data_IF_298757236103
#
_entry.id   IF_298757236103
#
_cell.length_a   1.000
_cell.length_b   1.000
_cell.length_c   1.000
_cell.angle_alpha   90.00
_cell.angle_beta   90.00
_cell.angle_gamma   90.00
#
_symmetry.space_group_name_H-M   'P 1'
#
loop_
_entity.id
_entity.type
_entity.pdbx_description
1 polymer ?
#
# COMPACT_ATOMS: atom_id res chain seq x y z
N UNK A 1 -10.70 -31.22 -11.62
CA UNK A 1 -10.87 -32.55 -12.20
C UNK A 1 -12.53 -32.30 -12.53
N UNK A 2 -13.00 -31.52 -12.07
CA UNK A 2 -14.31 -31.06 -11.56
C UNK A 2 -14.97 -30.11 -12.52
N UNK A 3 -14.34 -29.60 -13.60
CA UNK A 3 -14.64 -28.44 -14.43
C UNK A 3 -14.76 -29.47 -15.97
N UNK A 4 -15.86 -28.95 -16.81
CA UNK A 4 -16.76 -29.80 -18.10
C UNK A 4 -16.55 -28.28 -19.02
N UNK A 5 -16.46 -27.35 -18.89
CA UNK A 5 -16.31 -26.46 -19.92
C UNK A 5 -16.11 -24.75 -19.33
N UNK A 6 -15.44 -24.15 -20.23
CA UNK A 6 -15.35 -22.80 -19.80
C UNK A 6 -16.19 -22.06 -21.42
N UNK A 7 -16.89 -21.27 -20.94
CA UNK A 7 -17.57 -20.48 -22.14
C UNK A 7 -18.13 -19.55 -21.48
N UNK A 8 -17.28 -18.43 -20.68
CA UNK A 8 -17.70 -16.92 -20.14
C UNK A 8 -18.31 -17.84 -18.76
N UNK A 9 -18.15 -19.15 -18.44
CA UNK A 9 -18.98 -19.73 -17.72
C UNK A 9 -18.48 -21.03 -16.70
N UNK A 10 -18.05 -21.30 -15.43
CA UNK A 10 -17.05 -22.53 -15.21
C UNK A 10 -18.53 -23.19 -14.35
N UNK A 11 -18.98 -24.11 -15.53
CA UNK A 11 -19.85 -25.06 -15.08
C UNK A 11 -18.63 -26.87 -14.43
N UNK A 12 -19.56 -27.00 -13.19
CA UNK A 12 -18.82 -27.64 -11.99
C UNK A 12 -19.60 -29.34 -12.79
N UNK A 13 -18.84 -29.77 -12.72
CA UNK A 13 -19.33 -31.71 -13.22
C UNK A 13 -20.40 -31.86 -11.75
N UNK A 14 -20.22 -31.57 -10.84
CA UNK A 14 -20.57 -32.18 -9.46
C UNK A 14 -20.46 -31.66 -8.53
N UNK A 15 -21.35 -32.00 -7.46
CA UNK A 15 -21.54 -30.83 -6.05
C UNK A 15 -20.32 -30.75 -5.38
N UNK A 16 -20.20 -29.50 -5.56
CA UNK A 16 -18.97 -29.13 -4.62
C UNK A 16 -18.73 -29.48 -2.94
N UNK A 17 -18.03 -30.00 -2.94
CA UNK A 17 -17.38 -30.08 -1.29
C UNK A 17 -16.66 -28.88 -0.98
N UNK A 18 -17.55 -28.41 0.52
CA UNK A 18 -16.42 -27.89 1.41
C UNK A 18 -15.43 -28.15 2.07
N UNK A 19 -13.92 -27.53 1.46
CA UNK A 19 -12.93 -28.15 2.38
C UNK A 19 -12.23 -26.62 2.91
N UNK A 20 -11.89 -27.32 3.42
CA UNK A 20 -11.08 -25.84 4.63
C UNK A 20 -9.47 -25.81 3.36
N UNK A 21 -9.52 -24.41 3.80
CA UNK A 21 -7.72 -23.87 3.52
C UNK A 21 -6.82 -24.60 3.85
N UNK A 22 -6.57 -24.99 2.58
CA UNK A 22 -4.56 -25.02 3.17
C UNK A 22 -3.83 -24.07 3.51
N UNK A 23 -2.08 -23.51 3.92
CA UNK A 23 -1.81 -23.40 4.09
C UNK A 23 -1.49 -22.68 3.12
N UNK A 24 -1.43 -23.02 1.46
CA UNK A 24 -0.70 -22.25 0.17
C UNK A 24 -1.98 -21.75 -0.73
N UNK A 25 -3.38 -22.20 0.02
CA UNK A 25 -4.27 -21.41 -0.57
C UNK A 25 -5.18 -20.60 0.01
N UNK A 26 -5.94 -20.20 -1.01
CA UNK A 26 -6.68 -18.66 -0.90
C UNK A 26 -7.76 -17.98 -1.70
N UNK A 27 -8.63 -17.78 -0.81
CA UNK A 27 -10.08 -17.07 -0.97
C UNK A 27 -9.96 -16.01 -2.11
N UNK A 28 -10.14 -15.82 -3.12
CA UNK A 28 -9.65 -14.86 -4.42
C UNK A 28 -10.34 -13.37 -3.72
N UNK A 29 -11.93 -14.10 -3.06
CA UNK A 29 -12.82 -13.10 -3.05
C UNK A 29 -12.80 -12.42 -1.50
N UNK A 30 -11.56 -12.64 -0.56
CA UNK A 30 -10.88 -11.96 1.03
C UNK A 30 -9.81 -11.86 0.30
N UNK A 31 -8.82 -12.10 -0.48
CA UNK A 31 -7.33 -11.91 -0.98
C UNK A 31 -6.94 -11.04 -1.89
N UNK A 32 -7.91 -11.31 -2.72
CA UNK A 32 -7.79 -10.18 -3.85
C UNK A 32 -8.80 -9.35 -4.38
N UNK A 33 -10.17 -9.87 -4.36
CA UNK A 33 -11.08 -8.28 -4.76
C UNK A 33 -11.28 -7.49 -3.60
N UNK A 34 -11.48 -6.51 -4.11
CA UNK A 34 -11.75 -5.21 -3.49
C UNK A 34 -10.37 -4.52 -2.93
N UNK A 35 -9.14 -5.42 -3.05
CA UNK A 35 -7.78 -5.28 -2.26
C UNK A 35 -7.19 -4.10 -2.88
N UNK A 36 -6.19 -3.05 -2.66
CA UNK A 36 -5.53 -2.45 -3.17
C UNK A 36 -3.94 -2.74 -3.51
N UNK A 37 -3.84 -2.92 -4.76
CA UNK A 37 -2.19 -3.28 -5.30
C UNK A 37 -1.89 -1.85 -5.53
N UNK A 38 -0.52 -2.29 -5.93
CA UNK A 38 0.59 -1.63 -6.88
C UNK A 38 0.53 -1.87 -8.29
N UNK A 39 0.04 -0.90 -9.13
CA UNK A 39 0.20 -1.23 -10.45
C UNK A 39 1.88 -0.72 -10.85
N UNK A 40 2.95 -1.98 -11.02
CA UNK A 40 4.42 -1.34 -11.03
C UNK A 40 4.29 -0.75 -12.60
N UNK A 41 3.77 -1.05 -13.39
CA UNK A 41 3.93 -0.40 -14.65
C UNK A 41 3.11 1.12 -15.14
N UNK A 42 2.08 1.35 -14.20
CA UNK A 42 1.46 2.96 -13.96
C UNK A 42 1.80 3.42 -12.45
N UNK A 43 2.88 2.94 -11.70
CA UNK A 43 3.64 3.65 -11.05
C UNK A 43 2.57 4.28 -9.78
N UNK A 44 1.60 3.59 -9.64
CA UNK A 44 0.59 3.71 -8.94
C UNK A 44 -0.50 2.77 -8.48
N UNK A 45 -1.34 3.38 -6.89
CA UNK A 45 -2.04 2.42 -6.31
C UNK A 45 -3.35 2.50 -6.70
N UNK A 46 -4.05 0.96 -6.89
CA UNK A 46 -5.37 0.72 -7.91
C UNK A 46 -5.85 0.05 -7.11
N UNK A 47 -7.45 -0.52 -6.68
CA UNK A 47 -8.12 -1.34 -6.42
C UNK A 47 -7.95 -2.77 -7.68
N UNK A 48 -8.46 -3.83 -6.98
CA UNK A 48 -8.51 -4.57 -8.19
C UNK A 48 -10.37 -4.72 -7.59
N UNK A 49 -10.80 -4.44 -9.19
CA UNK A 49 -12.15 -4.46 -9.24
C UNK A 49 -12.84 -6.17 -9.68
N UNK A 50 -12.35 -6.93 -10.46
CA UNK A 50 -12.21 -7.90 -11.13
C UNK A 50 -11.05 -9.13 -10.90
N UNK A 51 -11.11 -9.66 -11.50
CA UNK A 51 -10.30 -11.02 -11.47
C UNK A 51 -10.06 -11.89 -12.93
N UNK A 52 -9.26 -11.95 -13.69
CA UNK A 52 -9.34 -12.11 -15.16
C UNK A 52 -8.73 -13.53 -15.01
N UNK A 53 -9.33 -14.53 -15.27
CA UNK A 53 -9.00 -15.76 -15.50
C UNK A 53 -8.47 -16.67 -16.44
N UNK A 54 -7.76 -17.53 -17.06
CA UNK A 54 -7.06 -18.06 -18.32
C UNK A 54 -6.89 -19.69 -18.33
N UNK A 55 -7.76 -20.21 -19.17
CA UNK A 55 -7.66 -21.53 -19.18
C UNK A 55 -6.15 -22.28 -20.31
N UNK A 56 -5.20 -23.10 -19.71
CA UNK A 56 -4.55 -23.11 -20.30
C UNK A 56 -4.72 -24.58 -21.39
N UNK A 57 -3.77 -24.84 -21.92
CA UNK A 57 -4.41 -26.06 -23.21
C UNK A 57 -4.53 -27.58 -22.18
N UNK A 58 -3.72 -27.55 -21.14
CA UNK A 58 -4.20 -29.24 -20.21
C UNK A 58 -5.84 -28.59 -19.11
N UNK A 59 -6.38 -27.85 -19.87
CA UNK A 59 -7.81 -27.35 -19.08
C UNK A 59 -7.51 -26.71 -18.06
N UNK A 60 -6.65 -26.71 -17.35
CA UNK A 60 -5.98 -25.62 -15.91
C UNK A 60 -6.46 -24.09 -16.07
N UNK A 61 -7.39 -24.27 -15.31
CA UNK A 61 -7.69 -22.35 -14.75
C UNK A 61 -6.10 -22.17 -14.32
N UNK A 62 -5.64 -20.46 -15.07
CA UNK A 62 -4.82 -19.60 -13.74
C UNK A 62 -5.64 -18.51 -14.25
N UNK A 63 -5.09 -17.93 -12.83
CA UNK A 63 -4.93 -16.39 -12.49
C UNK A 63 -4.22 -15.46 -13.81
N UNK A 64 -4.79 -14.70 -14.49
CA UNK A 64 -3.78 -14.02 -15.94
C UNK A 64 -3.85 -12.72 -15.28
N UNK A 65 -4.51 -12.42 -14.28
CA UNK A 65 -4.28 -11.13 -14.13
C UNK A 65 -5.52 -9.96 -13.32
N UNK A 66 -5.58 -9.09 -12.85
CA UNK A 66 -5.97 -8.08 -12.65
C UNK A 66 -7.21 -7.09 -13.09
N UNK A 67 -8.49 -6.84 -12.92
CA UNK A 67 -9.37 -5.61 -13.98
C UNK A 67 -9.18 -4.17 -12.66
N UNK A 68 -8.67 -3.24 -12.92
CA UNK A 68 -8.35 -2.46 -12.49
C UNK A 68 -9.63 -1.20 -12.65
N UNK A 69 -9.83 -1.43 -14.03
CA UNK A 69 -10.96 -0.54 -14.49
C UNK A 69 -12.40 -0.40 -14.35
N UNK A 70 -13.14 0.72 -13.99
CA UNK A 70 -14.47 0.71 -13.49
C UNK A 70 -15.38 -0.25 -14.16
N UNK A 71 -14.68 -0.93 -15.30
CA UNK A 71 -15.98 -1.84 -16.01
C UNK A 71 -15.67 -3.27 -15.29
N UNK A 72 -14.91 -3.84 -14.12
CA UNK A 72 -15.08 -4.64 -13.56
C UNK A 72 -16.50 -4.21 -12.03
N UNK A 73 -16.53 -3.27 -12.06
CA UNK A 73 -17.49 -2.79 -11.16
C UNK A 73 -18.69 -2.47 -11.92
N UNK A 74 -18.99 -2.60 -12.86
CA UNK A 74 -19.99 -2.30 -14.00
C UNK A 74 -20.49 -3.87 -14.42
N UNK A 75 -20.28 -5.14 -14.36
CA UNK A 75 -20.08 -6.08 -14.51
C UNK A 75 -20.48 -6.85 -13.52
N UNK A 76 -20.00 -6.56 -11.91
CA UNK A 76 -20.77 -6.44 -10.95
C UNK A 76 -21.97 -6.80 -10.71
N UNK A 77 -22.19 -4.99 -10.71
CA UNK A 77 -23.88 -4.74 -10.28
C UNK A 77 -24.81 -4.90 -12.12
N UNK A 78 -24.20 -5.90 -12.99
CA UNK A 78 -24.90 -5.87 -14.39
C UNK A 78 -25.56 -4.99 -14.88
N UNK A 79 -24.74 -3.86 -14.72
CA UNK A 79 -25.00 -2.95 -15.69
C UNK A 79 -24.76 -2.63 -16.81
N UNK A 80 -23.67 -3.45 -17.60
CA UNK A 80 -22.65 -3.90 -18.54
C UNK A 80 -24.17 -3.25 -19.71
N UNK A 81 -24.42 -3.90 -19.93
CA UNK A 81 -25.10 -3.53 -20.89
C UNK A 81 -26.24 -2.77 -21.02
N UNK A 82 -26.43 -1.64 -19.77
CA UNK A 82 -27.47 -0.08 -20.55
C UNK A 82 -26.48 0.82 -20.32
N UNK A 83 -25.06 0.53 -19.66
CA UNK A 83 -24.07 1.63 -20.04
C UNK A 83 -23.05 1.28 -21.61
N UNK A 84 -23.01 -0.49 -21.76
CA UNK A 84 -21.92 -0.31 -23.04
C UNK A 84 -22.66 0.15 -24.44
N UNK A 85 -24.15 0.19 -24.52
CA UNK A 85 -24.27 1.10 -25.92
C UNK A 85 -24.50 1.94 -25.53
N UNK A 86 -24.42 2.51 -24.30
CA UNK A 86 -24.38 4.41 -24.39
C UNK A 86 -23.10 5.32 -24.88
N UNK A 87 -21.86 4.33 -24.15
CA UNK A 87 -20.60 4.68 -25.04
C UNK A 87 -20.18 4.07 -25.36
N UNK A 88 -20.59 3.25 -26.70
CA UNK A 88 -20.08 3.10 -28.21
C UNK A 88 -20.80 4.29 -29.13
N UNK A 89 -21.77 4.91 -28.38
CA UNK A 89 -22.51 6.69 -29.23
C UNK A 89 -21.11 7.84 -28.45
N UNK A 90 -20.54 7.24 -27.40
CA UNK A 90 -19.42 8.44 -27.04
C UNK A 90 -18.18 8.23 -27.76
N UNK A 91 -18.25 7.14 -28.58
CA UNK A 91 -16.73 7.09 -28.91
C UNK A 91 -15.59 6.73 -28.36
N UNK A 92 -16.04 6.32 -26.47
CA UNK A 92 -14.92 6.07 -25.72
C UNK A 92 -14.61 4.10 -26.23
N UNK A 93 -13.19 4.30 -26.26
CA UNK A 93 -12.57 3.26 -26.32
C UNK A 93 -12.12 2.38 -24.78
N UNK A 94 -13.21 1.19 -24.55
CA UNK A 94 -13.10 0.56 -23.67
C UNK A 94 -12.32 0.00 -23.71
N UNK A 95 -10.96 -0.13 -23.25
CA UNK A 95 -9.59 -1.18 -23.15
C UNK A 95 -10.24 -1.33 -21.71
N UNK A 96 -10.29 -2.77 -21.27
CA UNK A 96 -10.10 -3.43 -19.83
C UNK A 96 -8.63 -3.20 -19.60
N UNK A 97 -8.07 -2.28 -18.73
CA UNK A 97 -7.39 -2.52 -17.97
C UNK A 97 -6.71 -3.53 -17.32
N UNK A 98 -6.32 -4.27 -17.74
CA UNK A 98 -6.13 -6.16 -17.12
C UNK A 98 -5.07 -6.09 -17.14
N UNK A 99 -3.92 -5.52 -15.36
CA UNK A 99 -3.03 -5.58 -15.12
C UNK A 99 -2.68 -7.12 -15.38
N UNK A 100 -1.33 -8.11 -15.73
CA UNK A 100 -1.02 -9.05 -15.45
C UNK A 100 -0.55 -9.50 -14.36
N UNK A 101 -0.28 -10.29 -14.36
CA UNK A 101 0.32 -10.78 -12.24
C UNK A 101 2.06 -10.55 -12.60
N UNK A 102 2.15 -10.58 -13.18
CA UNK A 102 4.19 -9.88 -13.26
C UNK A 102 4.36 -8.00 -12.97
N UNK A 103 2.92 -7.27 -13.18
CA UNK A 103 2.53 -6.08 -13.61
C UNK A 103 2.42 -5.64 -11.95
N UNK A 104 1.95 -6.09 -10.97
CA UNK A 104 1.08 -5.99 -10.03
C UNK A 104 1.81 -6.61 -8.79
N UNK A 105 1.78 -5.40 -6.86
CA UNK A 105 2.12 -6.22 -6.66
C UNK A 105 1.01 -5.77 -5.46
N UNK A 106 0.56 -7.12 -4.50
CA UNK A 106 -0.45 -6.66 -3.29
C UNK A 106 -0.03 -6.36 -2.19
N UNK A 107 -0.75 -5.28 -1.86
CA UNK A 107 -0.23 -4.92 -1.04
C UNK A 107 -0.71 -5.05 0.75
N UNK A 108 -2.07 -5.94 0.12
CA UNK A 108 -2.66 -6.52 1.82
C UNK A 108 -1.66 -7.54 2.16
N UNK A 109 -1.03 -7.14 3.51
CA UNK A 109 -0.26 -8.12 4.40
C UNK A 109 -1.08 -8.30 5.66
N UNK A 110 -2.84 -7.97 5.64
CA UNK A 110 -3.75 -8.17 6.67
C UNK A 110 -4.00 -9.99 6.78
N UNK A 111 -3.61 -10.70 7.67
CA UNK A 111 -4.17 -11.46 8.20
C UNK A 111 -3.35 -12.68 7.07
N UNK A 112 -2.28 -13.34 7.37
CA UNK A 112 -1.71 -14.63 6.67
C UNK A 112 -0.84 -14.54 5.78
N UNK A 113 0.16 -14.92 6.01
CA UNK A 113 1.28 -15.18 4.88
C UNK A 113 1.45 -15.29 3.50
N UNK A 114 1.02 -14.48 2.89
CA UNK A 114 1.54 -13.99 1.69
C UNK A 114 3.10 -13.35 2.17
N UNK A 115 4.27 -14.02 2.12
CA UNK A 115 5.06 -13.62 1.62
C UNK A 115 5.53 -13.40 0.39
N UNK A 116 4.78 -12.42 -0.45
CA UNK A 116 5.47 -11.84 -1.88
C UNK A 116 6.70 -11.54 -0.78
N UNK A 117 7.84 -12.09 -2.41
CA UNK A 117 8.79 -11.85 -1.77
C UNK A 117 8.67 -10.25 -2.80
N UNK A 118 9.01 -9.16 -1.60
CA UNK A 118 8.61 -7.84 -1.89
C UNK A 118 10.00 -7.29 -2.49
N UNK A 119 10.14 -7.33 -4.02
CA UNK A 119 10.88 -6.81 -4.99
C UNK A 119 10.81 -5.16 -4.01
N UNK A 120 12.13 -5.39 -3.32
CA UNK A 120 12.24 -3.58 -2.86
C UNK A 120 12.60 -2.68 -4.19
N UNK A 121 12.86 -3.25 -5.01
CA UNK A 121 13.01 -2.16 -6.37
C UNK A 121 11.53 -1.96 -6.87
N UNK A 122 10.85 -2.50 -6.82
CA UNK A 122 9.56 -2.45 -6.99
C UNK A 122 8.85 -1.15 -6.03
N UNK A 123 8.80 -1.46 -4.86
CA UNK A 123 8.23 -0.67 -4.23
C UNK A 123 8.81 1.23 -4.10
N UNK A 124 10.38 1.21 -4.22
CA UNK A 124 11.05 2.16 -4.27
C UNK A 124 11.15 3.10 -5.71
N UNK A 125 10.20 2.44 -6.29
CA UNK A 125 9.77 2.54 -7.92
C UNK A 125 8.66 3.78 -8.07
N UNK A 126 7.73 3.88 -6.87
CA UNK A 126 6.66 4.57 -6.28
C UNK A 126 6.92 6.00 -6.10
N UNK A 127 6.09 7.06 -6.39
CA UNK A 127 5.90 8.18 -5.53
C UNK A 127 6.33 7.78 -4.61
N UNK A 128 6.77 8.50 -3.31
CA UNK A 128 6.80 8.22 -2.05
C UNK A 128 5.29 8.51 -0.89
N UNK A 129 4.89 9.99 -1.95
CA UNK A 129 3.39 10.47 -1.53
C UNK A 129 2.18 9.33 -1.58
N UNK A 130 2.55 8.65 -2.80
CA UNK A 130 1.31 7.49 -2.89
C UNK A 130 1.69 6.39 -2.16
N UNK A 131 2.60 5.60 -1.85
CA UNK A 131 2.91 4.77 -1.16
C UNK A 131 1.94 5.39 0.22
N UNK A 132 2.29 6.33 0.94
CA UNK A 132 1.86 7.17 2.21
C UNK A 132 0.46 7.03 2.44
N UNK A 133 -0.20 7.62 1.25
CA UNK A 133 -1.31 7.47 1.11
C UNK A 133 -2.02 6.27 1.22
N UNK A 134 -1.23 5.16 0.98
CA UNK A 134 -1.67 3.84 1.26
C UNK A 134 -1.73 3.11 2.37
N UNK A 135 -0.54 3.81 3.13
CA UNK A 135 0.03 3.13 4.68
C UNK A 135 -1.09 3.87 5.47
N UNK A 136 -1.71 4.76 5.40
CA UNK A 136 -2.53 5.62 6.26
C UNK A 136 -3.34 5.16 6.25
N UNK A 137 -4.17 4.25 5.49
CA UNK A 137 -5.20 3.14 6.01
C UNK A 137 -5.04 2.22 6.03
N UNK A 138 -3.87 1.64 6.39
CA UNK A 138 -3.40 0.06 6.44
C UNK A 138 -3.32 0.18 8.18
N UNK A 139 -2.95 -0.78 8.87
CA UNK A 139 -2.25 -1.32 10.44
C UNK A 139 -0.79 -0.79 10.63
N UNK A 140 -0.68 0.37 11.97
CA UNK A 140 0.51 0.39 12.36
C UNK A 140 1.67 -0.57 11.80
N UNK A 141 1.19 -2.16 12.02
CA UNK A 141 1.97 -3.10 11.83
C UNK A 141 1.92 -3.17 10.19
N UNK A 142 1.13 -3.41 9.76
CA UNK A 142 1.66 -3.66 8.09
C UNK A 142 2.54 -2.00 7.39
N UNK A 143 2.14 -0.47 8.69
CA UNK A 143 3.03 0.12 7.97
C UNK A 143 4.92 0.10 8.27
N UNK A 144 5.06 -0.22 9.40
CA UNK A 144 6.73 -0.63 9.80
C UNK A 144 6.79 -2.22 9.15
N UNK A 145 6.24 -3.04 8.56
CA UNK A 145 6.70 -4.20 8.00
C UNK A 145 6.77 -3.82 5.78
N UNK A 146 6.28 -2.57 5.87
CA UNK A 146 6.77 -2.27 4.71
C UNK A 146 7.89 -1.13 4.53
N UNK A 147 7.59 -0.34 5.55
CA UNK A 147 8.87 0.62 5.58
C UNK A 147 9.92 0.00 5.74
N UNK A 148 10.14 -1.12 6.66
CA UNK A 148 11.22 -2.12 6.92
C UNK A 148 11.86 -3.23 5.39
N UNK A 149 11.37 -3.06 4.40
CA UNK A 149 11.55 -3.52 3.06
C UNK A 149 12.07 -2.68 2.51
N UNK A 150 12.11 -1.45 2.37
CA UNK A 150 12.66 -0.59 1.60
C UNK A 150 14.27 -0.19 2.35
N UNK A 151 14.63 0.89 1.41
CA UNK A 151 16.17 1.54 2.29
C UNK A 151 15.70 2.57 2.50
N UNK A 152 16.61 3.17 3.29
CA UNK A 152 16.82 3.95 4.28
C UNK A 152 16.10 5.61 4.04
N UNK A 153 16.71 6.17 2.41
CA UNK A 153 16.71 7.21 1.95
C UNK A 153 14.59 7.26 1.33
N UNK A 154 14.81 6.57 0.98
CA UNK A 154 12.85 6.08 -0.01
C UNK A 154 12.28 6.00 1.23
N UNK A 155 12.29 5.38 2.54
CA UNK A 155 11.56 5.40 3.98
C UNK A 155 11.52 6.43 4.72
N UNK A 156 12.40 7.34 5.00
CA UNK A 156 12.25 8.54 5.27
C UNK A 156 11.67 9.56 4.46
N UNK A 157 11.53 9.60 3.22
CA UNK A 157 10.71 10.32 2.17
C UNK A 157 9.43 9.79 2.05
N UNK A 158 8.95 8.48 2.23
CA UNK A 158 7.82 8.15 2.40
C UNK A 158 7.11 8.60 3.64
N UNK A 159 8.16 8.66 5.32
CA UNK A 159 7.84 8.91 6.50
C UNK A 159 7.22 10.57 6.43
N UNK A 160 8.04 11.03 5.57
CA UNK A 160 7.77 12.61 4.87
C UNK A 160 6.30 13.09 4.65
N UNK A 161 5.93 11.86 4.03
CA UNK A 161 4.62 12.13 3.24
C UNK A 161 3.43 11.52 4.13
N UNK A 162 3.80 10.86 5.43
CA UNK A 162 2.61 10.51 5.88
C UNK A 162 1.87 11.51 7.02
N UNK A 163 0.71 11.51 7.12
CA UNK A 163 0.30 12.63 8.30
C UNK A 163 0.93 12.86 9.85
N UNK A 164 1.20 13.73 10.25
CA UNK A 164 1.81 14.03 11.63
C UNK A 164 1.94 12.88 12.47
N UNK A 165 -0.04 12.34 12.69
CA UNK A 165 -0.41 11.50 13.55
C UNK A 165 -0.09 9.71 13.28
N UNK A 166 0.18 8.86 12.17
CA UNK A 166 0.86 8.35 11.22
C UNK A 166 2.57 8.58 11.68
N UNK A 167 2.59 9.34 11.51
CA UNK A 167 4.67 9.78 11.75
C UNK A 167 4.64 9.27 13.32
N UNK A 168 4.15 9.89 14.32
CA UNK A 168 3.99 9.94 15.21
C UNK A 168 4.24 8.66 16.05
N UNK A 169 3.23 7.88 15.51
CA UNK A 169 3.09 6.00 15.64
C UNK A 169 4.15 5.44 15.23
N UNK A 170 4.60 5.79 13.46
CA UNK A 170 5.62 4.96 13.39
C UNK A 170 6.83 5.41 14.29
N UNK A 171 7.41 6.54 14.80
CA UNK A 171 8.21 7.04 15.96
C UNK A 171 8.28 6.13 17.13
N UNK A 172 6.91 5.76 17.87
CA UNK A 172 6.59 5.36 19.13
C UNK A 172 7.25 4.22 18.21
N UNK A 173 6.85 3.03 17.69
CA UNK A 173 6.72 1.89 17.31
C UNK A 173 9.04 1.55 17.21
N UNK A 174 9.60 2.37 16.40
CA UNK A 174 10.93 2.44 15.86
C UNK A 174 11.70 2.35 17.32
N UNK A 175 12.94 1.72 16.77
CA UNK A 175 14.11 2.03 17.85
C UNK A 175 14.45 3.24 18.00
N UNK A 176 15.56 3.53 19.27
CA UNK A 176 16.30 5.38 19.08
C UNK A 176 16.94 5.24 18.30
N UNK A 177 17.71 4.47 17.42
CA UNK A 177 18.52 4.28 16.42
C UNK A 177 18.35 4.24 15.25
N UNK A 178 17.03 3.63 15.04
CA UNK A 178 16.51 3.48 13.82
C UNK A 178 15.62 5.11 13.48
N UNK A 179 14.90 5.45 14.80
CA UNK A 179 14.18 7.27 14.56
C UNK A 179 15.36 8.20 14.13
N UNK A 180 16.55 7.94 15.13
CA UNK A 180 17.88 8.82 15.38
C UNK A 180 18.23 9.09 13.25
N UNK A 181 18.10 7.80 12.72
CA UNK A 181 18.37 8.32 11.53
C UNK A 181 17.73 8.69 10.58
N UNK A 182 16.39 8.24 10.48
CA UNK A 182 15.07 8.88 9.84
C UNK A 182 15.50 10.16 10.23
N UNK A 183 15.58 10.62 11.57
CA UNK A 183 15.02 12.18 11.75
C UNK A 183 16.79 13.13 11.20
N UNK A 184 17.85 12.44 10.52
CA UNK A 184 18.82 12.89 10.32
C UNK A 184 18.60 13.42 8.80
N UNK A 185 17.84 12.62 8.41
CA UNK A 185 17.66 12.23 6.73
C UNK A 185 16.63 13.26 6.49
N UNK A 186 14.99 13.34 7.18
CA UNK A 186 13.99 14.40 7.37
C UNK A 186 14.12 15.91 6.97
N UNK A 187 13.46 16.48 6.19
CA UNK A 187 14.08 18.38 6.19
C UNK A 187 13.80 18.38 7.92
N UNK A 188 14.17 19.52 8.46
CA UNK A 188 14.65 20.15 9.69
C UNK A 188 12.96 20.68 10.28
N UNK A 189 12.50 21.47 9.54
CA UNK A 189 11.21 21.42 9.96
C UNK A 189 9.87 20.45 10.22
N UNK A 190 10.47 19.09 9.44
CA UNK A 190 9.24 17.85 9.32
C UNK A 190 10.04 17.05 11.18
N UNK A 191 11.23 17.13 10.60
CA UNK A 191 11.76 16.60 12.22
C UNK A 191 11.20 17.05 13.38
N UNK A 192 11.34 18.50 13.09
CA UNK A 192 10.99 19.08 14.92
C UNK A 192 9.79 19.08 15.06
N UNK A 193 8.59 18.54 14.12
CA UNK A 193 7.22 18.62 13.94
C UNK A 193 7.09 17.35 15.08
N UNK A 194 7.76 15.81 14.56
CA UNK A 194 7.56 14.98 14.60
C UNK A 194 7.74 14.69 16.47
N UNK A 195 9.27 15.41 16.72
CA UNK A 195 9.97 15.53 17.40
C UNK A 195 9.24 16.21 18.82
N UNK A 196 8.55 17.76 18.63
CA UNK A 196 7.83 18.08 19.95
C UNK A 196 6.63 16.80 19.88
N UNK A 197 5.86 16.11 19.23
CA UNK A 197 4.75 15.51 19.82
C UNK A 197 5.48 14.29 20.09
N UNK A 198 6.66 14.15 20.33
CA UNK A 198 7.28 12.86 21.18
C UNK A 198 7.42 13.21 22.47
N UNK A 199 6.85 12.15 23.81
CA UNK A 199 7.42 12.85 24.78
C UNK A 199 9.18 13.09 25.07
N UNK A 200 9.06 14.23 25.75
CA UNK A 200 10.17 14.73 26.22
C UNK A 200 11.74 13.60 26.68
N UNK A 201 11.04 12.45 27.16
CA UNK A 201 12.37 11.23 27.33
C UNK A 201 12.59 10.82 25.99
N UNK A 202 11.27 10.12 25.35
CA UNK A 202 11.93 9.76 23.50
C UNK A 202 12.62 10.76 23.02
N UNK A 203 12.06 11.77 22.67
CA UNK A 203 13.02 13.37 22.13
C UNK A 203 14.30 13.19 22.87
N UNK A 204 14.67 13.56 23.90
CA UNK A 204 15.87 13.42 23.94
C UNK A 204 17.07 12.25 23.54
N UNK A 205 16.47 11.12 24.07
CA UNK A 205 17.29 9.69 23.40
C UNK A 205 17.32 9.92 21.84
N UNK A 206 16.17 9.91 20.74
CA UNK A 206 16.50 10.06 19.85
C UNK A 206 17.75 11.47 19.04
N UNK A 207 17.22 12.59 19.79
CA UNK A 207 18.69 13.40 19.53
C UNK A 207 19.98 13.41 19.78
N UNK A 208 19.81 12.22 21.02
CA UNK A 208 21.50 12.09 21.70
C UNK A 208 22.34 11.15 20.19
N UNK A 209 20.86 10.55 19.39
CA UNK A 209 22.11 9.85 18.86
C UNK A 209 22.26 10.16 16.91
N UNK A 210 21.52 11.59 16.64
CA UNK A 210 21.35 12.33 15.49
C UNK A 210 23.15 13.17 15.59
N UNK A 211 23.24 13.18 14.58
CA UNK A 211 24.99 13.49 13.74
C UNK A 211 24.56 15.60 14.76
N UNK A 212 25.65 15.42 15.45
CA UNK A 212 26.04 16.72 16.11
C UNK A 212 25.40 18.18 15.01
N UNK A 213 25.68 18.35 13.95
CA UNK A 213 25.06 19.35 13.12
C UNK A 213 23.64 19.27 12.75
N UNK A 214 23.29 18.33 12.41
CA UNK A 214 21.52 18.35 12.62
C UNK A 214 21.07 18.72 13.76
N UNK A 215 21.35 18.19 14.78
CA UNK A 215 21.11 18.34 15.88
C UNK A 215 21.37 19.94 16.78
N UNK A 216 22.53 20.53 16.26
CA UNK A 216 22.21 22.24 16.85
C UNK A 216 21.04 22.40 16.24
N UNK A 217 21.06 22.10 14.48
CA UNK A 217 19.77 23.06 13.87
C UNK A 217 18.65 22.84 14.11
N UNK A 218 18.09 21.32 14.60
CA UNK A 218 16.78 21.05 15.03
C UNK A 218 16.58 21.77 16.82
N UNK A 219 17.97 21.41 17.29
CA UNK A 219 17.57 22.23 18.95
C UNK A 219 17.16 23.82 18.75
N UNK A 220 17.80 24.53 17.88
CA UNK A 220 17.80 25.93 17.35
C UNK A 220 15.77 25.97 17.07
N UNK A 221 15.34 25.19 15.57
CA UNK A 221 14.04 25.23 15.38
C UNK A 221 13.00 24.73 16.19
N UNK A 222 13.40 24.12 17.39
CA UNK A 222 12.38 23.65 18.66
C UNK A 222 12.35 24.98 19.50
N UNK A 223 13.20 25.92 19.52
CA UNK A 223 13.68 26.69 20.91
C UNK A 223 12.38 27.55 19.99
N UNK A 224 12.33 28.02 18.61
CA UNK A 224 11.97 29.33 17.97
C UNK A 224 10.37 28.65 18.11
N UNK A 225 9.75 27.20 17.53
CA UNK A 225 8.56 26.77 17.45
C UNK A 225 7.99 27.07 18.90
N UNK A 226 8.72 26.56 20.09
CA UNK A 226 7.99 27.08 21.58
C UNK A 226 8.25 28.22 21.82
N UNK A 227 8.69 29.27 21.51
CA UNK A 227 8.89 30.67 22.06
C UNK A 227 7.52 31.21 20.96
N UNK A 228 7.38 30.88 20.15
CA UNK A 228 6.23 31.46 18.89
C UNK A 228 4.78 30.81 19.74
N UNK A 229 4.73 29.66 19.98
CA UNK A 229 3.49 29.33 21.07
C UNK A 229 3.17 30.09 22.07
N UNK A 230 4.24 30.48 22.71
CA UNK A 230 4.06 31.12 24.18
C UNK A 230 3.49 32.27 23.94
N UNK A 231 3.59 32.66 22.46
CA UNK A 231 3.15 34.84 22.28
C UNK A 231 1.82 34.62 21.49
N UNK A 232 1.14 33.36 21.62
CA UNK A 232 -0.25 33.19 21.23
C UNK A 232 -1.03 33.07 22.44
N UNK A 233 -0.80 32.03 23.54
CA UNK A 233 -1.53 31.88 24.64
C UNK A 233 -1.32 32.77 25.77
N UNK A 234 -1.20 33.43 25.64
CA UNK A 234 -1.19 35.22 26.57
C UNK A 234 -1.71 36.05 25.77
#
# INVERSE_FOLDING_TARGET
ENITQFNGQIILKTKFKTSKLENDEYLLSKSLLNKQIIDIGGRKVVRVNDVSMAVRKNEQIILAGVDTSIWGIWRWVKLEKIFGSFWKLTGGTTIPTVLTWNQIQLLDLGEGKIKLNTDRDKLENLPPEDLADYLEKTSIKNVISTLDSVGEEYRSEVIGELNLTYQVEVFEELTNAQASRIIALLPPDEAVDILLELSKYRRNKILSLVPSLKKADLIELMSLSTTNLGKYLN
#
